data_IF_198004778228
#
_entry.id   IF_198004778228
#
_cell.length_a   1.000
_cell.length_b   1.000
_cell.length_c   1.000
_cell.angle_alpha   90.00
_cell.angle_beta   90.00
_cell.angle_gamma   90.00
#
_symmetry.space_group_name_H-M   'P 1'
#
loop_
_entity.id
_entity.type
_entity.pdbx_description
1 polymer ?
#
# COMPACT_ATOMS: atom_id res chain seq x y z
N UNK A 1 -13.55 -42.29 9.65
CA UNK A 1 -14.77 -42.78 9.31
C UNK A 1 -14.80 -44.54 8.49
N UNK A 2 -15.27 -44.73 8.51
CA UNK A 2 -15.59 -46.46 8.05
C UNK A 2 -17.10 -46.22 7.50
N UNK A 3 -17.50 -46.58 6.56
CA UNK A 3 -18.94 -47.30 5.98
C UNK A 3 -18.98 -48.52 5.20
N UNK A 4 -19.70 -49.71 6.02
CA UNK A 4 -20.56 -50.82 4.82
C UNK A 4 -21.46 -50.70 4.27
N UNK A 5 -21.35 -50.97 3.39
CA UNK A 5 -22.73 -51.35 2.40
C UNK A 5 -23.55 -52.30 2.78
N UNK A 6 -24.59 -52.72 3.58
CA UNK A 6 -24.96 -53.83 3.78
C UNK A 6 -26.20 -54.58 2.68
N UNK A 7 -25.82 -55.13 2.84
CA UNK A 7 -27.24 -55.83 1.51
C UNK A 7 -28.37 -55.94 2.58
N UNK A 8 -29.78 -55.73 1.50
CA UNK A 8 -30.87 -56.37 2.77
C UNK A 8 -30.87 -57.83 2.88
N UNK A 9 -31.65 -58.15 3.37
CA UNK A 9 -31.73 -60.16 4.01
C UNK A 9 -31.91 -60.77 2.64
N UNK A 10 -32.01 -59.99 1.36
CA UNK A 10 -32.68 -61.28 -0.04
C UNK A 10 -31.38 -61.57 -0.79
N UNK A 11 -31.39 -63.01 -1.63
CA UNK A 11 -30.58 -63.66 -2.17
C UNK A 11 -30.28 -62.68 -3.55
N UNK A 12 -31.36 -62.04 -3.96
CA UNK A 12 -30.91 -61.34 -4.96
C UNK A 12 -30.08 -60.34 -4.49
N UNK A 13 -30.15 -59.58 -3.71
CA UNK A 13 -29.48 -58.23 -3.09
C UNK A 13 -27.94 -58.44 -3.05
N UNK A 14 -27.76 -59.69 -2.40
CA UNK A 14 -26.36 -59.77 -2.13
C UNK A 14 -25.49 -60.65 -3.25
N UNK A 15 -26.86 -61.15 -4.57
CA UNK A 15 -25.67 -61.44 -5.30
C UNK A 15 -25.72 -60.40 -6.74
N UNK A 16 -26.54 -59.36 -6.13
CA UNK A 16 -26.37 -58.21 -6.99
C UNK A 16 -25.13 -57.15 -6.78
N UNK A 17 -24.74 -57.42 -5.39
CA UNK A 17 -23.76 -56.34 -4.89
C UNK A 17 -22.21 -57.07 -4.78
N UNK A 18 -22.64 -58.83 -5.14
CA UNK A 18 -20.91 -59.52 -5.39
C UNK A 18 -20.95 -59.59 -7.06
N UNK A 19 -21.78 -59.45 -8.18
CA UNK A 19 -21.84 -58.82 -9.37
C UNK A 19 -21.24 -57.66 -9.51
N UNK A 20 -21.82 -56.49 -8.79
CA UNK A 20 -21.28 -55.10 -9.07
C UNK A 20 -19.71 -54.90 -8.10
N UNK A 21 -19.12 -55.86 -7.40
CA UNK A 21 -18.27 -55.91 -7.25
C UNK A 21 -18.16 -54.48 -5.39
N UNK A 22 -19.59 -54.17 -5.46
CA UNK A 22 -19.68 -52.71 -4.14
C UNK A 22 -19.53 -53.57 -2.97
N UNK A 23 -19.04 -55.13 -2.63
CA UNK A 23 -19.13 -55.82 -1.61
C UNK A 23 -17.99 -55.50 -0.86
N UNK A 24 -16.95 -55.27 -1.78
CA UNK A 24 -15.01 -55.11 -1.68
C UNK A 24 -15.17 -53.83 -1.27
N UNK A 25 -14.61 -53.33 -0.37
CA UNK A 25 -13.70 -52.16 -0.28
C UNK A 25 -12.40 -52.28 -0.99
N UNK A 26 -12.03 -51.96 -2.48
CA UNK A 26 -11.02 -51.37 -2.49
C UNK A 26 -10.05 -51.05 -2.25
N UNK A 27 -10.08 -49.46 -1.17
CA UNK A 27 -9.25 -48.91 -0.68
C UNK A 27 -9.98 -48.07 0.89
N UNK A 28 -9.59 -48.79 1.52
CA UNK A 28 -10.04 -47.56 3.16
C UNK A 28 -9.79 -46.19 3.00
N UNK A 29 -11.09 -45.66 3.58
CA UNK A 29 -10.55 -44.03 3.66
C UNK A 29 -9.40 -43.58 4.76
N UNK A 30 -8.11 -43.11 4.37
CA UNK A 30 -7.69 -42.37 5.21
C UNK A 30 -7.59 -41.24 5.56
N UNK A 31 -7.17 -40.58 6.35
CA UNK A 31 -6.81 -39.35 7.27
C UNK A 31 -5.61 -39.05 5.97
N UNK A 32 -5.71 -37.49 5.57
CA UNK A 32 -4.30 -36.80 5.16
C UNK A 32 -3.42 -36.78 6.20
N UNK A 33 -2.27 -37.27 6.19
CA UNK A 33 -1.04 -37.18 6.91
C UNK A 33 -0.31 -35.92 6.53
N UNK A 34 0.37 -34.93 6.95
CA UNK A 34 1.43 -34.26 6.35
C UNK A 34 2.28 -33.63 7.84
N UNK A 35 3.17 -33.18 7.34
CA UNK A 35 4.67 -32.40 7.95
C UNK A 35 4.59 -30.49 8.02
N UNK A 36 4.05 -30.50 8.68
CA UNK A 36 4.06 -28.84 8.73
C UNK A 36 5.47 -28.55 9.74
N UNK A 37 6.23 -27.23 9.10
CA UNK A 37 6.82 -26.49 10.40
C UNK A 37 7.83 -28.49 10.92
N UNK A 38 8.05 -28.70 10.81
CA UNK A 38 8.67 -30.13 11.17
C UNK A 38 8.24 -31.23 12.12
N UNK A 39 6.53 -30.67 12.11
CA UNK A 39 5.36 -31.52 13.12
C UNK A 39 4.71 -31.93 12.05
N UNK A 40 4.47 -33.30 12.54
CA UNK A 40 3.45 -34.22 12.25
C UNK A 40 2.09 -33.81 12.33
N UNK A 41 1.04 -33.42 11.15
CA UNK A 41 -0.48 -33.06 11.66
C UNK A 41 -1.36 -34.31 10.38
N UNK A 42 -2.40 -35.09 11.28
CA UNK A 42 -3.44 -35.71 10.44
C UNK A 42 -4.63 -34.46 9.92
N UNK A 43 -5.76 -34.79 9.32
CA UNK A 43 -6.58 -34.56 8.82
C UNK A 43 -7.77 -35.21 8.14
N UNK A 44 -8.82 -35.12 8.86
CA UNK A 44 -10.14 -35.68 7.65
C UNK A 44 -10.09 -35.46 6.42
N UNK A 45 -9.74 -34.05 6.39
CA UNK A 45 -9.92 -33.43 4.61
C UNK A 45 -8.71 -33.44 4.16
N UNK A 46 -8.63 -33.31 3.16
CA UNK A 46 -7.48 -32.53 2.07
C UNK A 46 -7.38 -31.32 2.34
N UNK A 47 -7.97 -30.43 2.59
CA UNK A 47 -8.36 -28.91 2.71
C UNK A 47 -8.28 -28.78 3.86
N UNK A 48 -7.40 -28.19 4.49
CA UNK A 48 -7.48 -27.47 5.93
C UNK A 48 -6.49 -25.71 5.63
N UNK A 49 -6.90 -24.96 6.97
CA UNK A 49 -6.66 -23.74 6.61
C UNK A 49 -5.36 -23.96 8.14
N UNK A 50 -4.28 -22.98 7.50
CA UNK A 50 -3.16 -22.74 8.29
C UNK A 50 -3.05 -21.32 8.87
N UNK A 51 -2.98 -21.34 10.63
CA UNK A 51 -2.78 -19.73 10.59
C UNK A 51 -3.94 -18.99 10.36
N UNK A 52 -4.97 -19.40 9.77
CA UNK A 52 -6.28 -18.66 9.24
C UNK A 52 -5.96 -17.67 8.52
N UNK A 53 -4.93 -17.86 7.31
CA UNK A 53 -4.36 -16.91 6.57
C UNK A 53 -4.23 -18.07 5.59
N UNK A 54 -3.88 -19.62 5.47
CA UNK A 54 -3.65 -20.17 3.87
C UNK A 54 -4.47 -21.27 3.97
N UNK A 55 -5.32 -21.64 2.69
CA UNK A 55 -6.09 -22.48 2.33
C UNK A 55 -5.20 -23.53 1.85
N UNK A 56 -4.75 -24.76 2.33
CA UNK A 56 -4.01 -25.60 1.39
C UNK A 56 -5.11 -26.92 1.28
N UNK A 57 -4.62 -27.62 -0.03
CA UNK A 57 -5.12 -28.47 -0.27
C UNK A 57 -4.35 -29.47 -0.76
N UNK A 58 -4.15 -30.60 0.06
CA UNK A 58 -3.13 -31.52 -0.18
C UNK A 58 -4.17 -32.68 -1.41
N UNK A 59 -3.40 -32.23 -3.25
CA UNK A 59 -3.31 -33.00 -3.95
C UNK A 59 -2.93 -34.85 -4.72
N UNK A 60 -1.55 -34.77 -3.44
CA UNK A 60 -0.67 -36.20 -3.93
C UNK A 60 0.34 -36.25 -2.68
N UNK A 61 0.91 -37.24 -2.97
CA UNK A 61 2.01 -37.42 -1.98
C UNK A 61 3.41 -37.04 -2.36
N UNK A 62 3.87 -36.73 -1.77
CA UNK A 62 5.25 -36.16 -1.84
C UNK A 62 6.51 -36.70 -2.33
N UNK A 63 6.96 -36.62 -3.27
CA UNK A 63 7.93 -37.68 -3.24
C UNK A 63 9.24 -37.16 -2.33
N UNK A 64 9.90 -38.42 -1.91
CA UNK A 64 10.84 -38.46 -0.63
C UNK A 64 11.76 -37.50 -0.51
N UNK A 65 11.86 -36.95 0.44
CA UNK A 65 13.06 -35.76 0.22
C UNK A 65 12.45 -34.24 -0.51
N UNK A 66 11.25 -34.30 -0.80
CA UNK A 66 10.59 -32.86 -1.11
C UNK A 66 10.01 -31.90 -0.75
N UNK A 67 9.97 -30.89 -0.18
CA UNK A 67 9.12 -29.90 0.79
C UNK A 67 9.03 -28.88 -0.23
N UNK A 68 7.66 -28.80 0.29
CA UNK A 68 7.16 -26.89 -0.44
C UNK A 68 7.01 -26.39 0.78
N UNK A 69 7.67 -24.69 0.47
CA UNK A 69 7.81 -23.83 1.53
C UNK A 69 6.79 -22.69 0.85
N UNK A 70 5.90 -22.58 1.46
CA UNK A 70 4.85 -21.41 1.38
C UNK A 70 5.25 -20.03 1.96
N UNK A 71 5.80 -19.04 1.33
CA UNK A 71 6.10 -18.18 1.74
C UNK A 71 4.74 -16.79 1.10
N UNK A 72 5.17 -15.55 1.71
CA UNK A 72 4.38 -14.60 0.79
C UNK A 72 5.27 -13.75 -0.31
N UNK A 73 4.80 -13.67 -1.33
CA UNK A 73 5.19 -12.73 -2.14
C UNK A 73 5.18 -11.46 -2.65
N UNK A 74 5.75 -10.90 -2.25
CA UNK A 74 5.52 -9.35 -2.60
C UNK A 74 4.44 -9.04 -4.51
N UNK A 75 3.42 -8.19 -4.14
CA UNK A 75 2.90 -8.28 -5.65
C UNK A 75 3.21 -6.63 -5.83
N UNK A 76 4.52 -7.30 -6.85
CA UNK A 76 5.39 -5.90 -7.15
C UNK A 76 4.21 -4.87 -8.22
N UNK A 77 3.66 -5.73 -9.08
CA UNK A 77 2.62 -4.58 -10.05
C UNK A 77 1.35 -3.62 -8.82
N UNK A 78 1.04 -4.55 -7.75
CA UNK A 78 0.18 -3.44 -6.90
C UNK A 78 0.90 -2.49 -5.90
N UNK A 79 2.34 -2.10 -5.65
CA UNK A 79 3.39 -2.31 -5.39
C UNK A 79 3.39 -0.54 -6.02
N UNK A 80 3.94 -1.03 -7.23
CA UNK A 80 4.14 -0.39 -8.59
C UNK A 80 2.99 0.72 -9.27
N UNK A 81 1.96 0.31 -8.55
CA UNK A 81 0.96 1.24 -8.93
C UNK A 81 0.07 2.06 -8.17
N UNK A 82 0.76 1.48 -6.19
CA UNK A 82 0.83 2.29 -4.91
C UNK A 82 1.83 3.71 -5.23
N UNK A 83 2.73 3.23 -5.90
CA UNK A 83 3.90 4.01 -5.68
C UNK A 83 3.87 5.29 -7.10
N UNK A 84 3.17 5.13 -7.97
CA UNK A 84 2.59 5.77 -8.91
C UNK A 84 1.64 6.87 -8.69
N UNK A 85 0.96 6.19 -7.83
CA UNK A 85 -0.08 7.30 -7.10
C UNK A 85 0.47 8.04 -6.20
N UNK A 86 0.99 7.62 -5.23
CA UNK A 86 2.11 8.34 -4.87
C UNK A 86 2.54 9.77 -5.71
N UNK A 87 3.62 9.16 -6.37
CA UNK A 87 4.41 10.11 -7.33
C UNK A 87 3.25 11.18 -8.34
N UNK A 88 2.13 10.72 -8.77
CA UNK A 88 1.11 11.50 -8.90
C UNK A 88 0.83 12.51 -7.92
N UNK A 89 0.35 12.36 -7.03
CA UNK A 89 -0.66 13.09 -5.91
C UNK A 89 0.89 14.00 -5.76
N UNK A 90 2.24 13.99 -5.50
CA UNK A 90 3.67 14.13 -5.52
C UNK A 90 3.53 15.93 -6.57
N UNK A 91 3.38 15.39 -7.86
CA UNK A 91 3.50 16.11 -8.79
C UNK A 91 2.51 17.08 -9.30
N UNK A 92 0.99 16.28 -8.91
CA UNK A 92 0.14 17.22 -8.74
C UNK A 92 0.47 18.77 -7.93
N UNK A 93 0.69 18.38 -6.83
CA UNK A 93 1.20 19.54 -5.42
C UNK A 93 2.29 20.06 -6.52
N UNK A 94 3.29 19.84 -6.93
CA UNK A 94 4.25 20.61 -7.74
C UNK A 94 3.68 21.54 -8.73
N UNK A 95 2.92 20.82 -9.59
CA UNK A 95 1.93 21.87 -11.07
C UNK A 95 0.99 22.49 -10.27
N UNK A 96 0.03 22.76 -9.41
CA UNK A 96 -0.11 23.73 -8.75
C UNK A 96 0.62 24.46 -7.74
N UNK A 97 1.77 24.10 -7.35
CA UNK A 97 2.76 25.03 -6.59
C UNK A 97 3.21 26.13 -7.90
N UNK A 98 3.85 25.60 -8.85
CA UNK A 98 4.31 26.47 -10.29
C UNK A 98 3.43 26.89 -10.81
N UNK A 99 1.93 26.43 -11.23
CA UNK A 99 1.05 27.32 -11.85
C UNK A 99 0.62 28.46 -11.55
N UNK A 100 0.75 29.25 -9.41
CA UNK A 100 0.59 30.28 -8.84
C UNK A 100 1.67 30.40 -8.16
N UNK A 101 2.78 30.21 -8.47
CA UNK A 101 4.66 31.10 -8.53
C UNK A 101 4.53 32.31 -8.97
N UNK A 102 4.49 33.76 -8.05
CA UNK A 102 4.54 34.36 -8.53
C UNK A 102 6.47 34.56 -9.56
N UNK A 103 6.90 35.33 -10.48
CA UNK A 103 7.59 35.14 -11.12
C UNK A 103 9.20 35.48 -10.43
N UNK A 104 8.65 36.31 -8.98
CA UNK A 104 9.45 37.23 -8.28
C UNK A 104 9.83 35.91 -6.71
N UNK A 105 9.30 35.05 -6.89
CA UNK A 105 9.37 34.10 -5.72
C UNK A 105 9.05 33.11 -5.48
N UNK A 106 10.31 31.86 -5.52
CA UNK A 106 9.92 30.80 -5.50
C UNK A 106 8.66 30.37 -4.81
N UNK A 107 7.93 29.72 -4.69
CA UNK A 107 6.46 29.14 -4.47
C UNK A 107 7.15 28.65 -2.79
N UNK A 108 6.70 28.61 -2.05
CA UNK A 108 6.96 27.68 -0.37
C UNK A 108 6.53 26.67 -0.60
N UNK A 109 5.37 26.60 -1.07
CA UNK A 109 4.97 24.75 -1.09
C UNK A 109 6.18 24.24 -2.01
N UNK A 110 6.23 24.72 -2.91
CA UNK A 110 7.42 23.75 -3.87
C UNK A 110 8.16 23.63 -3.17
N UNK A 111 9.08 24.66 -2.77
CA UNK A 111 10.29 24.43 -1.92
C UNK A 111 10.12 23.19 -0.85
N UNK A 112 9.01 23.74 0.10
CA UNK A 112 8.81 22.42 0.90
C UNK A 112 8.61 20.95 0.85
N UNK A 113 7.87 20.81 -0.23
CA UNK A 113 8.12 19.39 -0.89
C UNK A 113 8.97 18.97 -1.94
N UNK A 114 9.59 20.17 -2.34
CA UNK A 114 11.01 19.27 -2.80
C UNK A 114 12.12 19.36 -2.48
N UNK A 115 12.08 19.77 -1.15
CA UNK A 115 13.01 19.45 -0.24
C UNK A 115 13.06 18.28 0.50
N UNK A 116 11.64 17.60 0.36
CA UNK A 116 11.63 16.04 1.40
C UNK A 116 11.89 15.04 -0.11
N UNK A 117 11.44 15.38 -1.43
CA UNK A 117 11.90 14.74 -2.42
C UNK A 117 13.50 14.61 -2.59
N UNK A 118 14.14 15.52 -2.53
CA UNK A 118 15.65 15.92 -2.37
C UNK A 118 16.78 14.96 -1.24
N UNK A 119 15.65 15.13 -0.43
CA UNK A 119 16.30 14.25 0.76
C UNK A 119 16.76 12.78 0.86
N UNK A 120 15.54 11.83 0.33
CA UNK A 120 15.47 11.18 -0.15
C UNK A 120 15.57 10.60 -1.14
N UNK A 121 16.89 11.75 -2.50
CA UNK A 121 17.11 11.59 -3.67
C UNK A 121 18.00 10.04 -3.84
N UNK A 122 18.66 9.91 -3.50
CA UNK A 122 19.54 8.72 -3.37
C UNK A 122 18.42 7.05 -3.55
N UNK A 123 17.80 7.19 -2.40
CA UNK A 123 17.17 6.07 -1.76
C UNK A 123 16.25 5.62 -2.82
N UNK A 124 15.24 7.14 -4.01
CA UNK A 124 14.54 7.19 -4.55
C UNK A 124 15.09 7.27 -6.08
N UNK A 125 16.11 7.17 -6.44
CA UNK A 125 16.83 6.65 -7.39
C UNK A 125 17.32 5.55 -7.68
N UNK A 126 17.77 4.95 -6.81
CA UNK A 126 18.03 3.18 -6.60
C UNK A 126 16.30 2.44 -6.72
N UNK A 127 15.33 2.95 -6.30
CA UNK A 127 14.21 2.43 -6.55
C UNK A 127 13.59 2.97 -7.62
N UNK A 128 14.22 3.46 -8.93
CA UNK A 128 13.23 3.90 -9.74
C UNK A 128 12.37 5.14 -9.93
N UNK A 129 12.53 5.84 -8.92
CA UNK A 129 11.78 7.23 -8.59
C UNK A 129 12.92 8.21 -8.83
N UNK A 130 13.13 9.05 -10.21
CA UNK A 130 13.73 9.74 -10.59
C UNK A 130 13.09 11.36 -10.24
N UNK A 131 14.22 12.38 -9.51
CA UNK A 131 13.62 13.58 -9.52
C UNK A 131 14.32 14.29 -10.76
N UNK A 132 13.55 14.74 -11.14
CA UNK A 132 13.68 16.29 -12.77
C UNK A 132 14.55 17.76 -11.73
N UNK A 133 14.64 18.31 -12.89
CA UNK A 133 15.14 19.36 -12.70
C UNK A 133 14.17 20.46 -12.21
N UNK A 134 12.68 20.06 -12.74
CA UNK A 134 11.69 21.01 -12.44
C UNK A 134 11.07 20.39 -11.37
N UNK A 135 11.38 19.59 -10.76
CA UNK A 135 11.05 19.00 -8.97
C UNK A 135 10.55 18.09 -9.16
N UNK A 136 9.81 17.29 -10.88
CA UNK A 136 8.64 16.08 -10.80
C UNK A 136 9.15 14.96 -10.65
N UNK A 137 8.49 13.64 -10.25
CA UNK A 137 9.20 12.57 -10.01
C UNK A 137 8.63 11.68 -11.10
N UNK A 138 9.97 11.07 -11.85
CA UNK A 138 9.11 10.27 -12.54
C UNK A 138 10.02 8.85 -12.14
N UNK A 139 8.71 7.42 -12.86
CA UNK A 139 8.59 6.24 -12.29
C UNK A 139 9.64 5.36 -13.36
N UNK A 140 10.65 4.96 -13.27
CA UNK A 140 11.09 3.58 -13.59
C UNK A 140 10.58 2.62 -13.22
N UNK A 141 9.18 2.12 -14.31
CA UNK A 141 8.67 0.75 -13.30
C UNK A 141 9.38 -0.81 -13.43
N UNK A 142 10.35 -0.40 -14.27
CA UNK A 142 11.48 -2.31 -14.37
C UNK A 142 12.31 -2.02 -13.46
N UNK A 143 13.23 -0.74 -13.06
CA UNK A 143 13.83 -0.46 -11.47
C UNK A 143 12.98 -0.59 -10.39
N UNK A 144 11.80 0.03 -10.29
CA UNK A 144 10.50 -0.07 -8.93
C UNK A 144 10.40 -1.83 -8.96
N UNK A 145 10.37 -2.32 -10.09
CA UNK A 145 9.99 -3.79 -10.09
C UNK A 145 10.98 -4.42 -9.84
N UNK A 146 12.20 -4.36 -10.02
CA UNK A 146 13.36 -5.10 -9.41
C UNK A 146 13.03 -5.39 -8.10
N UNK A 147 13.37 -3.43 -7.75
CA UNK A 147 13.25 -3.16 -6.39
C UNK A 147 12.61 -3.46 -5.08
N UNK A 148 11.45 -4.13 -5.51
CA UNK A 148 10.00 -4.84 -5.00
C UNK A 148 10.41 -5.94 -5.13
N UNK A 149 10.84 -6.92 -5.92
CA UNK A 149 11.39 -8.37 -5.71
C UNK A 149 12.85 -8.67 -5.71
N UNK A 150 13.71 -7.80 -5.00
CA UNK A 150 14.56 -7.77 -4.47
C UNK A 150 14.89 -8.45 -3.04
N UNK A 151 15.89 -9.01 -2.46
CA UNK A 151 16.21 -9.77 -1.43
C UNK A 151 16.15 -8.59 -0.28
N UNK A 152 16.31 -6.87 -0.34
CA UNK A 152 15.97 -6.30 0.17
C UNK A 152 14.86 -5.74 0.23
N UNK A 153 13.58 -5.99 -0.21
CA UNK A 153 13.01 -5.07 -0.73
C UNK A 153 11.85 -4.72 0.40
N UNK A 154 12.07 -5.39 1.86
CA UNK A 154 11.47 -4.95 2.72
C UNK A 154 12.29 -3.45 3.53
N UNK A 155 13.60 -3.18 3.40
CA UNK A 155 14.04 -1.76 3.48
C UNK A 155 14.16 -1.16 2.50
N UNK A 156 14.01 -1.37 1.49
CA UNK A 156 12.96 -0.23 0.49
C UNK A 156 11.73 0.18 0.52
N UNK A 157 11.05 -0.53 0.74
CA UNK A 157 9.73 -0.62 1.01
C UNK A 157 9.81 0.54 2.61
N UNK A 158 10.44 0.51 3.76
CA UNK A 158 10.89 1.35 4.63
C UNK A 158 10.75 2.61 4.64
N UNK A 159 11.72 2.87 3.44
CA UNK A 159 12.48 4.01 3.08
C UNK A 159 11.06 5.02 2.28
N UNK A 160 10.71 4.17 1.43
CA UNK A 160 9.40 4.45 0.54
C UNK A 160 8.24 4.72 1.67
N UNK A 161 8.28 4.58 2.86
CA UNK A 161 7.37 4.95 4.45
C UNK A 161 7.73 6.21 4.75
N UNK A 162 8.84 5.91 4.84
CA UNK A 162 9.37 6.92 5.63
C UNK A 162 9.36 8.52 4.56
N UNK A 163 9.32 8.44 3.66
CA UNK A 163 9.12 9.66 2.81
C UNK A 163 8.13 10.00 2.33
N UNK A 164 6.87 8.81 2.44
CA UNK A 164 5.73 9.08 2.17
C UNK A 164 4.85 9.68 3.30
N UNK A 165 5.61 9.33 4.49
CA UNK A 165 4.98 10.12 5.94
C UNK A 165 5.53 11.09 6.16
N UNK A 166 6.60 11.81 5.58
CA UNK A 166 7.44 12.76 5.94
C UNK A 166 6.30 14.13 5.05
N UNK A 167 5.55 13.54 3.36
CA UNK A 167 5.23 14.15 2.74
C UNK A 167 4.23 14.41 3.05
N UNK A 168 3.24 13.24 3.44
CA UNK A 168 2.20 14.04 4.29
C UNK A 168 1.86 14.67 5.32
N UNK A 169 2.99 14.65 6.54
CA UNK A 169 3.28 15.56 7.36
C UNK A 169 3.53 17.24 6.62
N UNK A 170 4.15 17.09 5.36
CA UNK A 170 4.32 18.49 5.52
C UNK A 170 3.02 18.88 4.61
N UNK A 171 2.07 18.03 3.99
CA UNK A 171 0.80 18.57 3.38
C UNK A 171 -0.29 18.71 4.27
N UNK A 172 0.07 18.02 5.85
CA UNK A 172 -0.71 18.69 7.04
C UNK A 172 -0.51 19.97 7.25
N UNK A 173 0.68 20.20 7.46
CA UNK A 173 1.12 21.72 7.72
C UNK A 173 0.65 22.54 6.72
N UNK A 174 0.54 21.75 5.38
CA UNK A 174 0.17 23.54 4.51
C UNK A 174 -1.38 23.37 4.48
N UNK A 175 -2.11 21.88 5.12
CA UNK A 175 -3.81 22.36 4.99
C UNK A 175 -3.96 22.73 6.49
N UNK A 176 -3.17 22.80 7.18
CA UNK A 176 -3.06 23.51 8.94
C UNK A 176 -3.23 25.12 8.51
N UNK A 177 -2.32 25.51 8.25
CA UNK A 177 -1.94 27.16 7.67
C UNK A 177 -1.72 27.03 6.60
N UNK A 178 -2.61 27.08 5.62
CA UNK A 178 -2.54 27.92 4.41
C UNK A 178 -1.87 28.79 3.72
N UNK A 179 -1.96 29.98 4.51
CA UNK A 179 -1.77 31.44 4.60
C UNK A 179 -0.31 31.46 5.07
N UNK A 180 0.76 30.45 5.22
CA UNK A 180 2.25 30.54 5.06
C UNK A 180 2.48 30.37 3.85
N UNK A 181 1.35 29.56 3.21
CA UNK A 181 1.86 29.59 1.51
C UNK A 181 1.26 30.33 0.42
N UNK A 182 0.43 31.69 0.83
CA UNK A 182 -0.23 32.33 -0.03
C UNK A 182 1.22 33.54 0.11
N UNK A 183 0.87 34.67 -0.71
CA UNK A 183 1.24 35.57 -1.09
C UNK A 183 0.81 36.78 -0.17
N UNK A 184 1.34 37.23 0.86
CA UNK A 184 0.32 38.39 2.03
C UNK A 184 0.56 39.42 1.08
N UNK A 185 -0.52 40.11 0.55
CA UNK A 185 -0.65 41.03 -0.51
C UNK A 185 -0.52 42.59 1.15
N UNK A 186 0.35 43.44 1.30
CA UNK A 186 0.16 44.40 2.11
C UNK A 186 -0.32 45.23 1.44
N UNK A 187 -1.54 45.84 2.16
CA UNK A 187 -2.04 47.14 1.77
C UNK A 187 -1.67 47.96 2.39
N UNK A 188 -0.89 48.84 2.19
CA UNK A 188 -0.69 49.84 3.38
C UNK A 188 -1.91 51.23 2.57
N UNK A 189 -2.80 51.96 3.10
CA UNK A 189 -3.72 52.56 2.52
C UNK A 189 -2.62 54.10 3.18
N UNK A 190 -2.07 55.24 2.54
CA UNK A 190 -1.80 56.15 2.73
C UNK A 190 -3.15 57.01 3.32
N UNK A 191 -3.16 57.53 4.64
CA UNK A 191 -4.06 58.56 5.05
C UNK A 191 -3.89 59.93 4.44
N UNK A 192 -5.30 60.50 3.63
CA UNK A 192 -4.71 61.83 2.85
C UNK A 192 -4.87 63.01 3.95
N UNK A 193 -4.66 62.67 4.94
CA UNK A 193 -5.16 63.76 6.24
C UNK A 193 -4.68 63.82 7.35
N UNK A 194 -4.05 63.48 8.09
CA UNK A 194 -3.48 64.15 9.24
C UNK A 194 -2.84 63.35 9.89
N UNK A 195 -1.77 63.52 10.58
CA UNK A 195 -0.14 63.26 10.97
C UNK A 195 0.25 62.91 12.34
N UNK A 196 -0.87 62.18 12.84
CA UNK A 196 -1.30 61.74 14.20
C UNK A 196 -1.48 60.35 14.52
N UNK A 197 -1.72 59.77 13.02
CA UNK A 197 -2.29 58.13 13.39
C UNK A 197 -1.53 57.54 12.74
N UNK A 198 -0.61 56.51 13.33
CA UNK A 198 0.65 55.36 13.01
C UNK A 198 -0.78 54.42 11.96
N UNK A 199 0.44 54.83 11.14
CA UNK A 199 -0.12 53.63 9.73
C UNK A 199 -1.09 52.41 10.04
N UNK A 200 -1.88 52.12 10.32
CA UNK A 200 -2.72 50.53 10.73
C UNK A 200 -2.18 49.97 9.78
N UNK A 201 -1.56 48.75 9.58
CA UNK A 201 -1.10 47.98 8.83
C UNK A 201 -2.60 46.64 9.07
N UNK A 202 -4.21 47.33 8.12
CA UNK A 202 -4.85 46.25 8.32
C UNK A 202 -4.16 45.19 7.22
N UNK A 203 -4.76 43.92 7.85
CA UNK A 203 -4.63 42.48 6.88
C UNK A 203 -6.15 42.62 6.33
N UNK A 204 -6.04 42.23 4.93
CA UNK A 204 -7.42 42.30 4.64
C UNK A 204 -8.25 41.18 5.41
N UNK A 205 -8.02 40.39 6.21
CA UNK A 205 -8.72 40.07 7.58
C UNK A 205 -9.44 40.67 8.36
N UNK A 206 -8.70 42.17 8.79
CA UNK A 206 -8.85 42.30 10.06
C UNK A 206 -10.28 43.03 10.04
N UNK A 207 -11.09 43.38 8.57
CA UNK A 207 -12.58 43.74 8.60
C UNK A 207 -13.36 42.15 8.58
N UNK A 208 -13.18 41.08 8.90
CA UNK A 208 -13.91 39.84 8.86
C UNK A 208 -13.47 39.61 10.50
N UNK A 209 -13.13 40.18 11.47
CA UNK A 209 -12.86 39.65 13.05
C UNK A 209 -14.14 41.04 13.41
N UNK A 210 -14.03 42.34 12.69
CA UNK A 210 -14.94 43.18 13.35
C UNK A 210 -16.59 42.98 13.37
N UNK A 211 -16.69 41.96 12.03
CA UNK A 211 -18.18 42.11 11.61
C UNK A 211 -18.83 41.01 12.23
N UNK A 212 -18.24 40.33 13.77
CA UNK A 212 -18.46 38.67 14.36
C UNK A 212 -19.44 39.80 15.74
N UNK A 213 -19.07 40.82 16.31
CA UNK A 213 -19.47 41.22 17.71
C UNK A 213 -20.18 42.83 17.15
N UNK A 214 -20.81 43.08 16.29
CA UNK A 214 -21.92 43.66 16.42
C UNK A 214 -23.21 43.23 15.99
#
# INVERSE_FOLDING_TARGET
LSFQILPDASPSSMHAMKLLGIDQIAQKARNSSFVLNGKEHSSYSNSFMVNNQFNLTLNGISKDGSEATIDFKTDADAVADNVSRLANAYNEVIRIGHSYSDAQRPNKLVSDMSSVAKDYRNELEAMGLELDADNYLHIDRNLLYDAATAEDAQDNFSILNQFKDTLNSKAAEASIDPMNYVNKIIVAYKNPGHNFATPYITSIYSGMMLDRYC
#
